data_IF_375799335000
#
_entry.id   IF_375799335000
#
_cell.length_a   1.000
_cell.length_b   1.000
_cell.length_c   1.000
_cell.angle_alpha   90.00
_cell.angle_beta   90.00
_cell.angle_gamma   90.00
#
_symmetry.space_group_name_H-M   'P 1'
#
loop_
_entity.id
_entity.type
_entity.pdbx_description
1 polymer ?
2 branched ?
3 branched ?
4 non-polymer ?
5 non-polymer ?
6 non-polymer ?
7 water ?
#
# COMPACT_ATOMS: atom_id res chain seq x y z
N UNK A 2 56.74 30.99 4.37
CA UNK A 2 56.66 32.13 5.33
C UNK A 2 55.18 32.41 5.67
N UNK A 3 54.39 33.02 4.77
CA UNK A 3 53.00 33.46 5.16
C UNK A 3 52.07 32.31 4.86
N UNK A 4 51.35 31.77 5.86
CA UNK A 4 50.52 30.62 5.61
C UNK A 4 49.24 31.05 4.90
N UNK A 5 48.49 30.11 4.29
CA UNK A 5 47.23 30.45 3.64
C UNK A 5 46.19 30.80 4.71
N UNK A 6 45.21 31.60 4.35
CA UNK A 6 44.06 31.87 5.23
C UNK A 6 42.82 31.87 4.32
N UNK A 7 41.82 31.06 4.67
CA UNK A 7 40.56 30.98 3.87
C UNK A 7 39.59 31.98 4.46
N UNK A 8 39.02 32.83 3.62
CA UNK A 8 37.89 33.73 4.03
C UNK A 8 36.74 32.88 4.52
N UNK A 9 36.26 33.05 5.77
CA UNK A 9 35.22 32.15 6.28
C UNK A 9 33.99 32.17 5.34
N UNK A 10 33.41 30.99 5.11
CA UNK A 10 32.22 30.85 4.24
C UNK A 10 31.23 30.00 5.03
N UNK A 11 29.96 30.23 4.77
CA UNK A 11 28.87 29.37 5.32
C UNK A 11 27.83 29.24 4.21
N UNK A 12 27.36 28.02 3.97
CA UNK A 12 26.37 27.78 2.94
C UNK A 12 25.09 28.49 3.39
N UNK A 13 24.41 29.30 2.57
CA UNK A 13 23.12 29.88 2.95
C UNK A 13 22.07 28.76 2.91
N UNK A 14 20.85 29.10 3.30
CA UNK A 14 19.75 28.13 3.12
C UNK A 14 19.40 28.13 1.65
N UNK A 15 19.27 26.94 1.08
CA UNK A 15 18.97 26.66 -0.35
C UNK A 15 17.56 26.10 -0.54
N UNK A 16 17.05 26.12 -1.78
CA UNK A 16 15.81 25.42 -2.20
C UNK A 16 16.20 24.35 -3.22
N UNK A 17 15.49 23.22 -3.20
CA UNK A 17 15.79 22.08 -4.10
C UNK A 17 15.69 22.56 -5.56
N UNK A 18 16.62 22.14 -6.40
CA UNK A 18 16.67 22.44 -7.84
C UNK A 18 17.25 23.81 -8.19
N UNK A 19 17.71 24.59 -7.22
CA UNK A 19 18.36 25.89 -7.53
C UNK A 19 19.79 25.66 -8.02
N UNK A 20 20.37 26.73 -8.56
CA UNK A 20 21.80 26.79 -8.96
C UNK A 20 22.59 27.25 -7.72
N UNK A 21 23.79 26.72 -7.53
CA UNK A 21 24.63 27.05 -6.36
C UNK A 21 26.07 27.32 -6.82
N UNK A 22 26.65 28.38 -6.32
CA UNK A 22 28.10 28.66 -6.53
C UNK A 22 28.69 29.06 -5.18
N UNK A 23 29.69 28.34 -4.70
CA UNK A 23 30.31 28.67 -3.39
C UNK A 23 31.82 28.74 -3.48
N UNK A 24 32.40 29.92 -3.29
CA UNK A 24 33.84 30.05 -3.41
C UNK A 24 34.55 29.83 -2.08
N UNK A 25 35.67 29.17 -2.19
CA UNK A 25 36.73 29.14 -1.16
C UNK A 25 37.81 30.10 -1.57
N UNK A 26 37.99 31.15 -0.81
CA UNK A 26 38.82 32.28 -1.23
C UNK A 26 40.02 32.39 -0.29
N UNK A 27 41.22 32.16 -0.83
CA UNK A 27 42.48 32.19 -0.05
C UNK A 27 43.04 33.61 -0.11
N UNK A 28 42.66 34.44 0.87
CA UNK A 28 42.81 35.93 0.79
C UNK A 28 44.24 36.31 1.11
N UNK A 29 44.98 35.45 1.82
CA UNK A 29 46.41 35.66 2.16
C UNK A 29 47.16 34.33 2.18
N UNK A 30 48.48 34.44 2.17
CA UNK A 30 49.43 33.33 2.06
C UNK A 30 50.29 33.42 0.82
N UNK A 31 51.54 33.04 0.98
CA UNK A 31 52.52 32.98 -0.13
C UNK A 31 52.08 31.95 -1.15
N UNK A 32 52.29 32.28 -2.43
CA UNK A 32 52.07 31.41 -3.62
C UNK A 32 53.30 30.56 -3.83
N UNK A 33 53.18 29.37 -4.45
CA UNK A 33 51.89 28.86 -4.96
C UNK A 33 50.99 28.22 -3.88
N UNK A 34 49.66 28.28 -4.06
CA UNK A 34 48.68 27.66 -3.10
C UNK A 34 47.86 26.63 -3.87
N UNK A 35 47.78 25.43 -3.37
CA UNK A 35 46.93 24.34 -3.93
C UNK A 35 45.66 24.29 -3.12
N UNK A 36 44.53 24.33 -3.81
CA UNK A 36 43.24 24.33 -3.09
C UNK A 36 42.51 23.10 -3.55
N UNK A 37 41.99 22.35 -2.62
CA UNK A 37 41.23 21.13 -2.94
C UNK A 37 39.96 21.07 -2.10
N UNK A 38 39.04 20.19 -2.44
CA UNK A 38 37.77 20.04 -1.67
C UNK A 38 37.54 18.60 -1.27
N UNK A 39 36.90 18.43 -0.13
CA UNK A 39 36.30 17.15 0.28
C UNK A 39 34.81 17.33 0.47
N UNK A 40 34.08 16.24 0.34
CA UNK A 40 32.72 16.13 0.86
C UNK A 40 32.68 14.94 1.84
N UNK A 41 32.28 15.19 3.07
CA UNK A 41 32.17 14.15 4.12
C UNK A 41 33.53 13.43 4.19
N UNK A 42 34.64 14.18 4.22
CA UNK A 42 36.00 13.64 4.44
C UNK A 42 36.50 12.78 3.31
N UNK A 43 35.95 12.89 2.11
CA UNK A 43 36.42 12.15 0.92
C UNK A 43 36.42 13.06 -0.33
N UNK A 44 37.15 12.69 -1.39
CA UNK A 44 37.06 13.38 -2.65
C UNK A 44 35.59 13.41 -3.10
N UNK A 45 35.24 14.48 -3.81
CA UNK A 45 33.84 14.68 -4.28
C UNK A 45 33.63 13.68 -5.42
N UNK A 46 32.66 12.75 -5.35
CA UNK A 46 32.49 11.78 -6.44
C UNK A 46 32.01 12.52 -7.69
N UNK A 47 32.67 12.32 -8.84
CA UNK A 47 32.22 12.75 -10.19
C UNK A 47 30.74 12.47 -10.47
N UNK A 48 30.15 11.44 -9.84
CA UNK A 48 28.69 11.12 -9.92
C UNK A 48 27.81 12.29 -9.43
N UNK A 49 28.32 13.19 -8.60
CA UNK A 49 27.51 14.23 -7.91
C UNK A 49 27.23 15.42 -8.85
N UNK A 50 27.93 15.62 -9.95
CA UNK A 50 27.63 16.77 -10.83
C UNK A 50 28.03 18.09 -10.21
N UNK A 51 29.13 18.07 -9.47
CA UNK A 51 29.72 19.30 -8.89
C UNK A 51 30.90 19.69 -9.77
N UNK A 52 30.87 20.89 -10.33
CA UNK A 52 32.02 21.42 -11.10
C UNK A 52 32.92 22.17 -10.14
N UNK A 53 34.22 22.05 -10.26
CA UNK A 53 35.18 22.83 -9.46
C UNK A 53 35.93 23.81 -10.34
N UNK A 54 35.81 25.08 -10.02
CA UNK A 54 36.48 26.19 -10.74
C UNK A 54 37.65 26.66 -9.88
N UNK A 55 38.87 26.41 -10.35
CA UNK A 55 40.11 26.85 -9.70
C UNK A 55 40.63 28.05 -10.43
N UNK A 56 40.46 29.21 -9.84
CA UNK A 56 40.81 30.49 -10.45
C UNK A 56 41.77 31.21 -9.51
N UNK A 57 43.05 31.16 -9.81
CA UNK A 57 44.15 31.87 -9.14
C UNK A 57 44.17 31.46 -7.63
N UNK A 58 43.64 32.30 -6.75
CA UNK A 58 43.61 32.08 -5.27
C UNK A 58 42.26 31.60 -4.77
N UNK A 59 41.40 31.06 -5.66
CA UNK A 59 40.07 30.61 -5.32
C UNK A 59 39.82 29.23 -5.88
N UNK A 60 38.88 28.57 -5.25
CA UNK A 60 38.29 27.34 -5.82
C UNK A 60 36.79 27.34 -5.49
N UNK A 61 35.95 27.12 -6.47
CA UNK A 61 34.49 27.29 -6.27
C UNK A 61 33.79 26.01 -6.64
N UNK A 62 32.82 25.63 -5.83
CA UNK A 62 31.87 24.55 -6.18
C UNK A 62 30.72 25.18 -6.95
N UNK A 63 30.44 24.61 -8.09
CA UNK A 63 29.39 25.04 -9.02
C UNK A 63 28.43 23.89 -9.24
N UNK A 64 27.15 24.12 -8.92
CA UNK A 64 26.10 23.06 -9.04
C UNK A 64 24.92 23.66 -9.81
N UNK A 65 24.59 23.09 -10.96
CA UNK A 65 23.56 23.59 -11.91
C UNK A 65 22.19 23.26 -11.36
N UNK A 66 22.08 22.16 -10.60
CA UNK A 66 20.75 21.62 -10.20
C UNK A 66 20.84 20.93 -8.84
N UNK A 67 20.58 21.66 -7.76
CA UNK A 67 20.79 21.18 -6.39
C UNK A 67 19.81 20.06 -6.09
N UNK A 68 20.31 18.92 -5.61
CA UNK A 68 19.49 17.73 -5.26
C UNK A 68 19.85 17.22 -3.86
N UNK A 69 19.08 16.26 -3.34
CA UNK A 69 19.31 15.76 -1.96
C UNK A 69 20.69 15.12 -1.88
N UNK A 70 21.22 14.61 -2.99
CA UNK A 70 22.55 13.95 -2.96
C UNK A 70 23.64 15.00 -2.60
N UNK A 71 23.38 16.31 -2.66
CA UNK A 71 24.42 17.33 -2.36
C UNK A 71 24.48 17.63 -0.88
N UNK A 72 23.54 17.12 -0.09
CA UNK A 72 23.52 17.32 1.38
C UNK A 72 24.84 16.78 1.95
N UNK A 73 25.51 17.52 2.84
CA UNK A 73 26.74 17.02 3.46
C UNK A 73 27.70 18.12 3.84
N UNK A 74 28.83 17.70 4.35
CA UNK A 74 29.81 18.64 4.94
C UNK A 74 30.92 18.76 3.94
N UNK A 75 31.19 19.99 3.51
CA UNK A 75 32.20 20.26 2.49
C UNK A 75 33.36 20.99 3.15
N UNK A 76 34.55 20.55 2.87
CA UNK A 76 35.83 21.12 3.37
C UNK A 76 36.63 21.66 2.19
N UNK A 77 37.05 22.87 2.33
CA UNK A 77 38.06 23.52 1.48
C UNK A 77 39.40 23.42 2.20
N UNK A 78 40.42 22.96 1.53
CA UNK A 78 41.84 22.82 1.99
C UNK A 78 42.73 23.66 1.11
N UNK A 79 43.51 24.51 1.73
CA UNK A 79 44.47 25.42 1.11
C UNK A 79 45.85 25.13 1.68
N UNK A 80 46.78 24.78 0.82
CA UNK A 80 48.13 24.34 1.20
C UNK A 80 49.18 25.12 0.42
N UNK A 81 50.17 25.69 1.10
CA UNK A 81 51.40 26.16 0.45
C UNK A 81 52.58 25.45 1.14
N UNK A 82 53.78 25.95 0.95
CA UNK A 82 55.03 25.28 1.41
C UNK A 82 55.09 25.40 2.94
N UNK A 83 54.52 26.47 3.50
CA UNK A 83 54.54 26.79 4.94
C UNK A 83 53.49 26.00 5.73
N UNK A 84 52.25 25.86 5.23
CA UNK A 84 51.14 25.35 6.06
C UNK A 84 49.93 24.94 5.22
N UNK A 85 49.04 24.20 5.83
CA UNK A 85 47.75 23.83 5.22
C UNK A 85 46.65 24.23 6.19
N UNK A 86 45.56 24.73 5.65
CA UNK A 86 44.42 25.20 6.47
C UNK A 86 43.15 24.59 5.91
N UNK A 87 42.09 24.56 6.70
CA UNK A 87 40.80 23.97 6.28
C UNK A 87 39.70 24.90 6.74
N UNK A 88 38.62 24.88 5.99
CA UNK A 88 37.35 25.54 6.40
C UNK A 88 36.22 24.65 5.96
N UNK A 89 35.18 24.50 6.77
CA UNK A 89 34.14 23.55 6.41
C UNK A 89 32.79 24.19 6.64
N UNK A 90 31.80 23.72 5.90
CA UNK A 90 30.39 24.12 6.08
C UNK A 90 29.47 22.97 5.68
N UNK A 91 28.25 23.00 6.20
CA UNK A 91 27.22 21.98 5.91
C UNK A 91 26.25 22.53 4.86
N UNK A 92 26.13 21.81 3.79
CA UNK A 92 25.11 22.11 2.79
C UNK A 92 23.86 21.34 3.23
N UNK A 93 22.83 22.10 3.55
CA UNK A 93 21.48 21.58 3.89
C UNK A 93 20.50 22.04 2.82
N UNK A 94 19.83 21.10 2.18
CA UNK A 94 18.66 21.50 1.34
C UNK A 94 17.48 20.58 1.72
N UNK A 95 16.36 21.19 2.00
CA UNK A 95 15.16 20.50 2.52
C UNK A 95 14.14 20.44 1.40
N UNK A 96 13.24 19.45 1.44
CA UNK A 96 12.21 19.23 0.38
C UNK A 96 10.87 19.21 1.09
N UNK A 97 9.91 20.09 0.70
CA UNK A 97 8.58 20.07 1.30
C UNK A 97 7.92 18.72 0.99
N UNK A 98 7.12 18.15 1.94
CA UNK A 98 6.49 16.85 1.71
C UNK A 98 5.57 17.06 0.51
N UNK A 99 5.83 16.35 -0.60
CA UNK A 99 4.99 16.48 -1.82
C UNK A 99 4.39 15.12 -2.25
N UNK A 100 3.07 15.10 -2.45
CA UNK A 100 2.31 14.09 -3.25
C UNK A 100 2.36 14.49 -4.73
N UNK A 101 3.26 13.82 -5.46
CA UNK A 101 3.43 13.91 -6.95
C UNK A 101 2.67 12.74 -7.58
N UNK A 102 2.85 11.53 -7.01
CA UNK A 102 2.08 10.29 -7.33
C UNK A 102 1.13 10.01 -6.15
N UNK A 103 -0.18 10.00 -6.41
CA UNK A 103 -1.26 9.81 -5.40
C UNK A 103 -1.44 8.29 -5.14
N UNK A 104 -2.16 7.87 -4.06
CA UNK A 104 -2.59 6.48 -3.92
C UNK A 104 -3.65 6.11 -4.98
N UNK A 105 -3.59 4.87 -5.46
CA UNK A 105 -4.48 4.24 -6.49
C UNK A 105 -5.63 3.49 -5.79
N UNK A 106 -6.81 3.44 -6.42
CA UNK A 106 -7.89 2.47 -6.06
C UNK A 106 -7.32 1.06 -6.07
N UNK A 107 -7.72 0.24 -5.10
CA UNK A 107 -7.25 -1.16 -4.97
C UNK A 107 -8.43 -2.10 -4.62
N UNK A 108 -8.28 -3.37 -5.03
CA UNK A 108 -9.11 -4.50 -4.55
C UNK A 108 -8.35 -5.28 -3.49
N UNK A 109 -9.01 -5.47 -2.36
CA UNK A 109 -8.59 -6.43 -1.33
C UNK A 109 -9.52 -7.62 -1.33
N UNK A 110 -8.95 -8.82 -1.20
CA UNK A 110 -9.69 -10.11 -1.14
C UNK A 110 -9.93 -10.45 0.33
N UNK A 111 -11.20 -10.51 0.75
CA UNK A 111 -11.61 -10.89 2.13
C UNK A 111 -10.71 -12.00 2.64
N UNK A 112 -10.18 -11.85 3.87
CA UNK A 112 -9.36 -12.86 4.57
C UNK A 112 -7.90 -12.85 4.16
N UNK A 113 -7.48 -12.00 3.22
CA UNK A 113 -6.06 -11.95 2.79
C UNK A 113 -5.46 -10.57 3.09
N UNK A 114 -4.14 -10.45 2.94
CA UNK A 114 -3.30 -9.26 3.19
C UNK A 114 -3.47 -8.24 2.05
N UNK A 115 -3.59 -6.95 2.37
CA UNK A 115 -3.44 -5.83 1.38
C UNK A 115 -2.48 -4.78 1.93
N UNK A 116 -1.58 -4.30 1.07
CA UNK A 116 -0.73 -3.10 1.30
C UNK A 116 -1.37 -1.91 0.57
N UNK A 117 -1.67 -0.82 1.28
CA UNK A 117 -2.03 0.49 0.66
C UNK A 117 -0.76 1.36 0.54
N UNK A 118 -0.37 1.69 -0.70
CA UNK A 118 0.93 2.36 -1.01
C UNK A 118 0.79 3.86 -0.73
N UNK A 119 1.79 4.47 -0.08
CA UNK A 119 1.85 5.95 0.12
C UNK A 119 3.27 6.51 0.28
N UNK A 120 4.04 6.50 -0.82
CA UNK A 120 5.33 7.20 -0.94
C UNK A 120 5.06 8.67 -1.33
N UNK A 121 5.34 9.58 -0.42
CA UNK A 121 5.47 11.02 -0.70
C UNK A 121 6.95 11.37 -0.64
N UNK A 122 7.36 12.40 -1.37
CA UNK A 122 8.74 12.94 -1.27
C UNK A 122 8.73 13.97 -0.16
N UNK A 123 9.92 14.17 0.41
CA UNK A 123 10.18 15.11 1.51
C UNK A 123 11.49 14.71 2.14
N UNK A 124 12.26 15.71 2.57
CA UNK A 124 13.46 15.55 3.44
C UNK A 124 13.45 16.73 4.39
N UNK A 125 13.45 16.55 5.74
CA UNK A 125 13.51 15.22 6.38
C UNK A 125 12.37 14.29 5.95
N UNK A 126 12.65 12.99 5.83
CA UNK A 126 11.66 11.92 5.52
C UNK A 126 10.39 12.22 6.33
N UNK A 127 9.22 12.37 5.67
CA UNK A 127 8.04 12.84 6.38
C UNK A 127 7.41 11.72 7.22
N UNK A 128 6.71 12.11 8.29
CA UNK A 128 5.86 11.21 9.11
C UNK A 128 4.52 11.11 8.39
N UNK A 129 4.00 9.89 8.27
CA UNK A 129 2.81 9.50 7.45
C UNK A 129 1.67 9.09 8.38
N UNK A 130 0.48 9.66 8.21
CA UNK A 130 -0.71 9.38 9.05
C UNK A 130 -1.89 9.09 8.11
N UNK A 131 -2.56 7.96 8.33
CA UNK A 131 -3.68 7.41 7.52
C UNK A 131 -5.04 7.76 8.14
N UNK A 132 -6.02 8.03 7.28
CA UNK A 132 -7.43 8.29 7.66
C UNK A 132 -8.33 7.33 6.87
N UNK A 133 -9.53 7.04 7.39
CA UNK A 133 -10.45 6.01 6.81
C UNK A 133 -11.89 6.48 6.92
N UNK A 134 -12.64 6.38 5.82
CA UNK A 134 -14.11 6.60 5.72
C UNK A 134 -14.73 5.28 5.27
N UNK A 135 -15.26 4.50 6.21
CA UNK A 135 -15.98 3.22 5.96
C UNK A 135 -16.99 3.40 4.81
N UNK A 136 -16.99 2.53 3.79
CA UNK A 136 -18.08 2.50 2.79
C UNK A 136 -18.05 3.67 1.82
N UNK A 137 -19.00 3.69 0.87
CA UNK A 137 -18.91 4.48 -0.39
C UNK A 137 -19.78 5.74 -0.33
N UNK A 138 -20.23 6.15 0.86
CA UNK A 138 -20.92 7.43 1.07
C UNK A 138 -19.95 8.63 0.96
N UNK A 139 -20.49 9.85 1.09
CA UNK A 139 -19.70 11.10 1.24
C UNK A 139 -18.70 10.87 2.38
N UNK A 140 -17.39 10.91 2.07
CA UNK A 140 -16.35 10.58 3.04
C UNK A 140 -16.44 11.40 4.32
N UNK A 141 -16.30 10.74 5.47
CA UNK A 141 -16.09 11.37 6.80
C UNK A 141 -14.90 10.67 7.45
N UNK A 142 -13.71 11.25 7.27
CA UNK A 142 -12.41 10.61 7.59
C UNK A 142 -12.18 10.65 9.10
N UNK A 143 -11.73 9.51 9.62
CA UNK A 143 -11.54 9.21 11.06
C UNK A 143 -10.16 8.59 11.18
N UNK A 144 -9.49 8.71 12.34
CA UNK A 144 -8.26 7.94 12.56
C UNK A 144 -8.55 6.45 12.43
N UNK A 145 -7.51 5.69 12.14
CA UNK A 145 -7.53 4.21 11.99
C UNK A 145 -7.07 3.54 13.29
N UNK A 146 -7.70 2.42 13.66
CA UNK A 146 -7.36 1.58 14.84
C UNK A 146 -6.19 0.64 14.50
N UNK A 147 -4.98 0.95 14.98
CA UNK A 147 -3.77 0.12 14.79
C UNK A 147 -3.67 -0.89 15.94
N UNK A 148 -3.69 -2.18 15.64
CA UNK A 148 -3.93 -3.26 16.66
C UNK A 148 -3.40 -4.61 16.16
N UNK A 149 -2.19 -4.65 15.60
CA UNK A 149 -1.60 -5.90 15.07
C UNK A 149 -2.11 -6.24 13.68
N UNK A 150 -3.42 -6.35 13.49
CA UNK A 150 -4.06 -6.64 12.17
C UNK A 150 -3.77 -5.50 11.18
N UNK A 151 -4.02 -4.26 11.60
CA UNK A 151 -3.69 -3.04 10.79
C UNK A 151 -2.40 -2.40 11.32
N UNK A 152 -1.38 -2.30 10.46
CA UNK A 152 -0.08 -1.65 10.80
C UNK A 152 0.34 -0.68 9.70
N UNK A 153 1.00 0.41 10.09
CA UNK A 153 1.74 1.32 9.16
C UNK A 153 3.18 0.78 9.07
N UNK A 154 3.71 0.64 7.86
CA UNK A 154 5.08 0.11 7.62
C UNK A 154 6.09 1.27 7.53
N UNK A 155 7.38 0.94 7.55
CA UNK A 155 8.53 1.89 7.53
C UNK A 155 8.39 2.80 6.31
N UNK A 156 8.10 2.24 5.13
CA UNK A 156 7.96 3.04 3.88
C UNK A 156 6.62 3.80 3.91
N UNK A 157 5.86 3.69 4.99
CA UNK A 157 4.62 4.47 5.20
C UNK A 157 3.40 3.86 4.51
N UNK A 158 3.54 2.66 3.94
CA UNK A 158 2.44 1.87 3.31
C UNK A 158 1.58 1.26 4.43
N UNK A 159 0.26 1.22 4.25
CA UNK A 159 -0.68 0.63 5.26
C UNK A 159 -0.86 -0.88 5.00
N UNK A 160 -0.58 -1.70 6.00
CA UNK A 160 -0.74 -3.19 5.96
C UNK A 160 -2.02 -3.54 6.72
N UNK A 161 -2.97 -4.18 6.02
CA UNK A 161 -4.13 -4.90 6.61
C UNK A 161 -3.84 -6.39 6.46
N UNK A 162 -3.66 -7.11 7.57
CA UNK A 162 -3.15 -8.50 7.56
C UNK A 162 -4.25 -9.44 7.04
N UNK A 163 -5.48 -9.23 7.48
CA UNK A 163 -6.65 -10.07 7.07
C UNK A 163 -7.79 -9.12 6.78
N UNK A 164 -8.03 -8.86 5.49
CA UNK A 164 -9.10 -7.92 5.04
C UNK A 164 -10.46 -8.49 5.46
N UNK A 165 -11.31 -7.66 6.04
CA UNK A 165 -12.75 -7.94 6.31
C UNK A 165 -13.57 -6.91 5.52
N UNK A 166 -14.87 -7.16 5.35
CA UNK A 166 -15.79 -6.34 4.50
C UNK A 166 -15.81 -4.89 4.99
N UNK A 167 -15.60 -4.73 6.30
CA UNK A 167 -15.73 -3.46 7.09
C UNK A 167 -14.54 -2.51 6.74
N UNK A 168 -13.49 -3.06 6.15
CA UNK A 168 -12.29 -2.34 5.65
C UNK A 168 -12.59 -1.63 4.33
N UNK A 169 -13.69 -1.99 3.65
CA UNK A 169 -14.07 -1.38 2.36
C UNK A 169 -14.37 0.09 2.59
N UNK A 170 -13.74 0.97 1.80
CA UNK A 170 -14.00 2.42 1.94
C UNK A 170 -12.85 3.30 1.43
N UNK A 171 -12.93 4.58 1.76
CA UNK A 171 -11.94 5.63 1.35
C UNK A 171 -10.82 5.69 2.39
N UNK A 172 -9.59 5.65 1.91
CA UNK A 172 -8.36 5.84 2.73
C UNK A 172 -7.61 7.05 2.15
N UNK A 173 -7.09 7.92 3.01
CA UNK A 173 -6.08 8.91 2.56
C UNK A 173 -4.91 8.95 3.54
N UNK A 174 -3.93 9.73 3.13
CA UNK A 174 -2.56 9.70 3.64
C UNK A 174 -2.13 11.16 3.81
N UNK A 175 -1.86 11.58 5.05
CA UNK A 175 -1.31 12.92 5.37
C UNK A 175 0.18 12.76 5.69
N UNK A 176 1.00 13.65 5.14
CA UNK A 176 2.48 13.70 5.38
C UNK A 176 2.87 15.08 5.93
N UNK A 177 3.73 15.11 6.94
CA UNK A 177 4.36 16.35 7.44
C UNK A 177 5.82 16.08 7.76
N UNK A 178 6.63 17.13 7.60
CA UNK A 178 7.99 17.27 8.15
C UNK A 178 8.11 18.74 8.57
N UNK A 179 9.29 19.18 8.96
CA UNK A 179 9.55 20.55 9.48
C UNK A 179 9.16 21.59 8.41
N UNK A 180 9.31 21.27 7.12
CA UNK A 180 9.22 22.22 5.96
C UNK A 180 7.75 22.49 5.62
N UNK A 181 6.90 21.46 5.64
CA UNK A 181 5.45 21.61 5.40
C UNK A 181 4.65 20.34 5.68
N UNK A 182 3.44 20.31 5.14
CA UNK A 182 2.51 19.15 5.24
C UNK A 182 1.80 19.01 3.91
N UNK A 183 1.22 17.83 3.72
CA UNK A 183 0.35 17.58 2.56
C UNK A 183 -0.64 16.45 2.94
N UNK A 184 -1.77 16.41 2.24
CA UNK A 184 -2.88 15.43 2.44
C UNK A 184 -3.13 14.82 1.06
N UNK A 185 -2.87 13.53 0.90
CA UNK A 185 -3.09 12.79 -0.36
C UNK A 185 -4.55 12.93 -0.74
N UNK A 186 -4.85 12.69 -2.01
CA UNK A 186 -6.23 12.42 -2.48
C UNK A 186 -6.57 11.04 -1.89
N UNK A 187 -7.83 10.80 -1.58
CA UNK A 187 -8.29 9.47 -1.12
C UNK A 187 -8.18 8.46 -2.27
N UNK A 188 -8.02 7.19 -1.91
CA UNK A 188 -8.24 6.03 -2.79
C UNK A 188 -9.39 5.22 -2.20
N UNK A 189 -10.03 4.38 -3.02
CA UNK A 189 -11.14 3.50 -2.56
C UNK A 189 -10.69 2.05 -2.54
N UNK A 190 -10.82 1.42 -1.35
CA UNK A 190 -10.48 -0.01 -1.19
C UNK A 190 -11.77 -0.80 -1.40
N UNK A 191 -11.79 -1.68 -2.40
CA UNK A 191 -12.92 -2.63 -2.63
C UNK A 191 -12.51 -4.00 -2.07
N UNK A 192 -13.31 -4.52 -1.16
CA UNK A 192 -13.13 -5.90 -0.59
C UNK A 192 -13.91 -6.89 -1.47
N UNK A 193 -13.19 -7.77 -2.16
CA UNK A 193 -13.73 -8.89 -2.98
C UNK A 193 -14.04 -10.08 -2.05
N UNK A 194 -15.27 -10.63 -2.12
CA UNK A 194 -15.75 -11.74 -1.24
C UNK A 194 -15.75 -13.07 -2.00
N UNK A 195 -14.83 -14.01 -1.67
CA UNK A 195 -14.88 -15.38 -2.20
C UNK A 195 -16.26 -16.01 -1.89
N UNK A 196 -16.68 -16.93 -2.76
CA UNK A 196 -18.02 -17.57 -2.65
C UNK A 196 -18.07 -18.29 -1.30
N UNK A 197 -19.05 -17.96 -0.48
CA UNK A 197 -19.28 -18.58 0.85
C UNK A 197 -20.68 -19.12 0.92
N UNK A 198 -20.81 -20.34 1.45
CA UNK A 198 -22.14 -20.87 1.84
C UNK A 198 -22.34 -20.47 3.30
N UNK A 199 -23.32 -19.65 3.58
CA UNK A 199 -23.39 -18.99 4.89
C UNK A 199 -24.43 -19.67 5.73
N UNK A 200 -25.38 -20.37 5.14
CA UNK A 200 -26.48 -20.90 5.95
C UNK A 200 -27.18 -22.04 5.23
N UNK A 201 -27.54 -23.10 5.97
CA UNK A 201 -28.26 -24.32 5.55
C UNK A 201 -28.60 -25.09 6.82
N UNK A 202 -29.64 -25.92 6.75
CA UNK A 202 -29.96 -26.86 7.80
C UNK A 202 -28.90 -27.96 7.83
N UNK A 203 -28.50 -28.38 9.00
CA UNK A 203 -27.50 -29.46 9.05
C UNK A 203 -28.20 -30.78 8.68
N UNK A 204 -29.37 -31.02 9.22
CA UNK A 204 -30.16 -32.27 9.05
C UNK A 204 -31.60 -31.88 8.91
N UNK A 205 -32.32 -32.62 8.07
CA UNK A 205 -33.72 -32.30 7.76
C UNK A 205 -34.44 -33.60 7.44
N UNK A 206 -35.76 -33.59 7.64
CA UNK A 206 -36.58 -34.80 7.48
C UNK A 206 -37.68 -34.55 6.44
N UNK A 207 -37.89 -35.55 5.60
CA UNK A 207 -38.94 -35.60 4.56
C UNK A 207 -39.83 -36.81 4.82
N UNK A 208 -41.04 -36.78 4.26
CA UNK A 208 -41.98 -37.94 4.17
C UNK A 208 -42.09 -38.45 2.72
N UNK A 209 -41.81 -39.73 2.49
CA UNK A 209 -42.13 -40.50 1.25
C UNK A 209 -43.42 -39.94 0.67
N UNK A 210 -43.39 -39.65 -0.64
CA UNK A 210 -44.55 -39.18 -1.41
C UNK A 210 -44.79 -37.71 -1.22
N UNK A 211 -44.04 -37.01 -0.37
CA UNK A 211 -44.26 -35.55 -0.20
C UNK A 211 -43.14 -34.77 -0.92
N UNK A 212 -43.39 -33.49 -1.13
CA UNK A 212 -42.43 -32.46 -1.60
C UNK A 212 -41.43 -32.24 -0.47
N UNK A 213 -40.15 -32.09 -0.78
CA UNK A 213 -39.15 -31.62 0.21
C UNK A 213 -38.35 -30.50 -0.44
N UNK A 214 -38.11 -29.41 0.27
CA UNK A 214 -37.24 -28.32 -0.22
C UNK A 214 -36.11 -28.21 0.80
N UNK A 215 -34.89 -28.07 0.30
CA UNK A 215 -33.70 -27.76 1.12
C UNK A 215 -33.07 -26.52 0.49
N UNK A 216 -32.63 -25.55 1.27
CA UNK A 216 -32.01 -24.31 0.74
C UNK A 216 -30.64 -24.09 1.35
N UNK A 217 -29.79 -23.48 0.55
CA UNK A 217 -28.47 -22.97 0.94
C UNK A 217 -28.44 -21.50 0.60
N UNK A 218 -27.84 -20.67 1.47
CA UNK A 218 -27.57 -19.24 1.16
C UNK A 218 -26.11 -18.99 0.87
N UNK A 219 -25.82 -18.37 -0.28
CA UNK A 219 -24.46 -18.09 -0.71
C UNK A 219 -24.27 -16.57 -0.78
N UNK A 220 -23.05 -16.12 -0.50
CA UNK A 220 -22.58 -14.71 -0.61
C UNK A 220 -21.31 -14.76 -1.44
N UNK A 221 -20.95 -13.62 -2.00
CA UNK A 221 -19.67 -13.46 -2.70
C UNK A 221 -19.87 -12.56 -3.91
N UNK A 222 -18.76 -12.26 -4.59
CA UNK A 222 -18.72 -11.51 -5.86
C UNK A 222 -19.59 -12.28 -6.87
N UNK A 223 -20.36 -11.60 -7.73
CA UNK A 223 -21.02 -12.20 -8.91
C UNK A 223 -20.06 -12.15 -10.10
N UNK A 224 -20.18 -13.07 -11.08
CA UNK A 224 -21.18 -14.14 -11.03
C UNK A 224 -20.81 -15.23 -10.01
N UNK A 225 -21.80 -15.81 -9.36
CA UNK A 225 -21.63 -16.99 -8.45
C UNK A 225 -22.54 -18.14 -8.90
N UNK A 226 -22.02 -19.36 -8.94
CA UNK A 226 -22.77 -20.58 -9.36
C UNK A 226 -22.95 -21.46 -8.13
N UNK A 227 -24.18 -21.93 -7.89
CA UNK A 227 -24.46 -22.95 -6.85
C UNK A 227 -24.87 -24.24 -7.53
N UNK A 228 -24.13 -25.29 -7.26
CA UNK A 228 -24.53 -26.62 -7.76
C UNK A 228 -24.81 -27.55 -6.57
N UNK A 229 -25.63 -28.53 -6.82
CA UNK A 229 -25.97 -29.51 -5.76
C UNK A 229 -25.38 -30.85 -6.16
N UNK A 230 -25.07 -31.67 -5.18
CA UNK A 230 -24.57 -33.06 -5.36
C UNK A 230 -25.26 -33.96 -4.35
N UNK A 231 -25.49 -35.21 -4.68
CA UNK A 231 -26.01 -36.25 -3.76
C UNK A 231 -24.94 -37.36 -3.74
N UNK A 232 -24.18 -37.52 -2.67
CA UNK A 232 -23.13 -38.57 -2.58
C UNK A 232 -22.21 -38.51 -3.82
N UNK A 233 -21.61 -37.36 -4.10
CA UNK A 233 -20.65 -37.07 -5.22
C UNK A 233 -21.24 -37.26 -6.65
N UNK A 234 -22.55 -37.49 -6.89
CA UNK A 234 -23.17 -37.32 -8.23
C UNK A 234 -23.76 -35.90 -8.34
N UNK A 235 -23.42 -35.10 -9.37
CA UNK A 235 -24.02 -33.75 -9.62
C UNK A 235 -25.51 -33.89 -9.91
N UNK A 236 -26.33 -33.12 -9.24
CA UNK A 236 -27.75 -33.08 -9.55
C UNK A 236 -27.91 -32.21 -10.84
N UNK A 237 -27.98 -32.87 -11.96
CA UNK A 237 -28.18 -32.20 -13.29
C UNK A 237 -29.66 -31.89 -13.49
N UNK A 238 -30.02 -30.87 -14.31
CA UNK A 238 -31.43 -30.55 -14.55
C UNK A 238 -32.26 -31.73 -15.04
N UNK A 239 -31.67 -32.64 -15.80
CA UNK A 239 -32.45 -33.70 -16.48
C UNK A 239 -33.01 -34.64 -15.44
N UNK A 240 -32.43 -34.66 -14.23
CA UNK A 240 -32.94 -35.57 -13.17
C UNK A 240 -34.42 -35.36 -12.90
N UNK A 241 -35.22 -36.44 -12.92
CA UNK A 241 -36.69 -36.37 -12.98
C UNK A 241 -37.38 -35.74 -11.76
N UNK A 242 -37.07 -36.11 -10.55
CA UNK A 242 -37.95 -35.57 -9.47
C UNK A 242 -37.27 -34.42 -8.70
N UNK A 243 -36.15 -33.95 -9.21
CA UNK A 243 -35.33 -32.87 -8.58
C UNK A 243 -35.49 -31.60 -9.39
N UNK A 244 -35.58 -30.46 -8.72
CA UNK A 244 -35.62 -29.13 -9.35
C UNK A 244 -34.76 -28.22 -8.49
N UNK A 245 -33.69 -27.72 -9.05
CA UNK A 245 -32.89 -26.62 -8.43
C UNK A 245 -33.41 -25.28 -8.89
N UNK A 246 -33.65 -24.38 -7.96
CA UNK A 246 -33.98 -22.97 -8.27
C UNK A 246 -33.13 -21.99 -7.44
N UNK A 247 -32.99 -20.77 -7.94
CA UNK A 247 -32.15 -19.68 -7.36
C UNK A 247 -33.00 -18.41 -7.19
N UNK A 248 -32.77 -17.67 -6.13
CA UNK A 248 -33.34 -16.32 -6.00
C UNK A 248 -32.26 -15.43 -5.38
N UNK A 249 -32.26 -14.16 -5.79
CA UNK A 249 -31.41 -13.09 -5.21
C UNK A 249 -32.22 -12.35 -4.16
N UNK A 250 -31.68 -12.27 -2.95
CA UNK A 250 -32.24 -11.53 -1.79
C UNK A 250 -31.11 -10.62 -1.34
N UNK A 251 -31.15 -9.36 -1.74
CA UNK A 251 -30.06 -8.42 -1.47
C UNK A 251 -28.82 -8.84 -2.23
N UNK A 252 -27.71 -8.99 -1.53
CA UNK A 252 -26.42 -9.42 -2.13
C UNK A 252 -26.31 -10.96 -2.03
N UNK A 253 -27.31 -11.62 -1.45
CA UNK A 253 -27.28 -13.09 -1.20
C UNK A 253 -27.94 -13.79 -2.39
N UNK A 254 -27.52 -15.03 -2.62
CA UNK A 254 -28.19 -15.98 -3.52
C UNK A 254 -28.72 -17.13 -2.69
N UNK A 255 -29.98 -17.46 -2.85
CA UNK A 255 -30.62 -18.58 -2.13
C UNK A 255 -30.89 -19.67 -3.16
N UNK A 256 -30.23 -20.80 -3.00
CA UNK A 256 -30.45 -21.97 -3.90
C UNK A 256 -31.31 -23.01 -3.19
N UNK A 257 -32.35 -23.46 -3.84
CA UNK A 257 -33.32 -24.44 -3.31
C UNK A 257 -33.28 -25.68 -4.19
N UNK A 258 -33.13 -26.82 -3.55
CA UNK A 258 -33.28 -28.14 -4.19
C UNK A 258 -34.64 -28.63 -3.77
N UNK A 259 -35.52 -28.81 -4.75
CA UNK A 259 -36.87 -29.39 -4.47
C UNK A 259 -36.90 -30.83 -4.96
N UNK A 260 -37.38 -31.74 -4.13
CA UNK A 260 -37.62 -33.16 -4.48
C UNK A 260 -39.13 -33.36 -4.46
N UNK A 261 -39.72 -33.93 -5.51
CA UNK A 261 -41.20 -34.05 -5.58
C UNK A 261 -41.51 -35.17 -6.57
N UNK A 262 -42.05 -36.31 -6.13
CA UNK A 262 -42.18 -36.65 -4.72
C UNK A 262 -40.87 -37.23 -4.17
N UNK A 263 -40.67 -37.16 -2.86
CA UNK A 263 -39.50 -37.80 -2.20
C UNK A 263 -39.74 -39.30 -2.10
N UNK A 264 -38.67 -40.08 -2.29
CA UNK A 264 -38.65 -41.56 -2.08
C UNK A 264 -37.59 -41.86 -1.01
N UNK A 265 -37.66 -43.05 -0.41
CA UNK A 265 -36.78 -43.50 0.69
C UNK A 265 -35.32 -43.40 0.27
N UNK A 266 -35.03 -43.73 -0.98
CA UNK A 266 -33.66 -43.73 -1.56
C UNK A 266 -33.08 -42.28 -1.67
N UNK A 267 -33.87 -41.24 -1.50
CA UNK A 267 -33.35 -39.85 -1.51
C UNK A 267 -32.56 -39.56 -0.24
N UNK A 268 -32.71 -40.35 0.81
CA UNK A 268 -31.98 -40.13 2.09
C UNK A 268 -30.46 -40.19 1.88
N UNK A 269 -29.71 -39.42 2.69
CA UNK A 269 -28.25 -39.31 2.64
C UNK A 269 -27.77 -37.87 2.61
N UNK A 270 -26.52 -37.67 2.23
CA UNK A 270 -25.83 -36.38 2.29
C UNK A 270 -25.98 -35.64 0.96
N UNK A 271 -26.53 -34.44 1.03
CA UNK A 271 -26.55 -33.51 -0.14
C UNK A 271 -25.52 -32.47 0.15
N UNK A 272 -24.89 -32.00 -0.87
CA UNK A 272 -24.00 -30.86 -0.72
C UNK A 272 -24.40 -29.73 -1.64
N UNK A 273 -24.34 -28.51 -1.11
CA UNK A 273 -24.48 -27.31 -1.96
C UNK A 273 -23.12 -26.64 -2.06
N UNK A 274 -22.70 -26.36 -3.29
CA UNK A 274 -21.35 -25.85 -3.65
C UNK A 274 -21.49 -24.50 -4.33
N UNK A 275 -20.79 -23.49 -3.83
CA UNK A 275 -20.80 -22.11 -4.41
C UNK A 275 -19.41 -21.82 -4.93
N UNK A 276 -19.34 -21.28 -6.14
CA UNK A 276 -18.03 -20.87 -6.71
C UNK A 276 -18.17 -19.52 -7.41
N UNK A 277 -17.15 -18.70 -7.23
CA UNK A 277 -16.96 -17.45 -8.00
C UNK A 277 -15.47 -17.42 -8.36
N UNK A 278 -15.00 -16.34 -8.99
CA UNK A 278 -13.59 -16.27 -9.49
C UNK A 278 -12.64 -16.24 -8.29
N UNK A 279 -13.10 -15.77 -7.14
CA UNK A 279 -12.28 -15.61 -5.92
C UNK A 279 -12.26 -16.83 -5.01
N UNK A 280 -13.20 -17.76 -5.10
CA UNK A 280 -13.17 -18.91 -4.17
C UNK A 280 -14.36 -19.83 -4.32
N UNK A 281 -14.45 -20.81 -3.43
CA UNK A 281 -15.55 -21.79 -3.45
C UNK A 281 -15.78 -22.24 -2.03
N UNK A 282 -16.96 -22.79 -1.79
CA UNK A 282 -17.34 -23.25 -0.44
C UNK A 282 -18.41 -24.32 -0.64
N UNK A 283 -18.72 -25.04 0.43
CA UNK A 283 -19.80 -26.02 0.37
C UNK A 283 -20.44 -26.09 1.72
N UNK A 284 -21.69 -26.51 1.69
CA UNK A 284 -22.46 -26.91 2.88
C UNK A 284 -22.92 -28.33 2.70
N UNK A 285 -23.13 -29.07 3.79
CA UNK A 285 -23.65 -30.45 3.73
C UNK A 285 -24.97 -30.51 4.48
N UNK A 286 -25.96 -31.15 3.88
CA UNK A 286 -27.29 -31.34 4.44
C UNK A 286 -27.54 -32.84 4.49
N UNK A 287 -27.82 -33.36 5.68
CA UNK A 287 -28.24 -34.75 5.81
C UNK A 287 -29.75 -34.79 5.69
N UNK A 288 -30.27 -35.51 4.70
CA UNK A 288 -31.71 -35.77 4.54
C UNK A 288 -32.04 -37.17 5.07
N UNK A 289 -33.07 -37.27 5.88
CA UNK A 289 -33.72 -38.55 6.24
C UNK A 289 -35.14 -38.54 5.70
N UNK A 290 -35.60 -39.69 5.23
CA UNK A 290 -36.95 -39.79 4.65
C UNK A 290 -37.72 -40.83 5.48
N UNK A 291 -38.80 -40.41 6.10
CA UNK A 291 -39.64 -41.35 6.88
C UNK A 291 -40.73 -41.94 5.97
N UNK A 292 -41.37 -43.02 6.46
CA UNK A 292 -42.49 -43.72 5.75
C UNK A 292 -43.76 -42.85 5.80
N UNK A 293 -44.57 -43.01 4.77
CA UNK A 293 -45.90 -42.36 4.59
C UNK A 293 -46.84 -42.86 5.70
X LIG B 1 -24.73 -26.47 10.67
X LIG B 1 -23.40 -26.82 11.30
X LIG B 1 -22.69 -25.52 11.69
X LIG B 1 -22.67 -24.53 10.52
X LIG B 1 -24.10 -24.28 10.03
X LIG B 1 -24.33 -23.30 8.84
X LIG B 1 -23.53 -28.91 12.51
X LIG B 1 -23.95 -29.60 13.74
X LIG B 1 -23.57 -27.61 12.52
X LIG B 1 -21.36 -25.81 12.12
X LIG B 1 -22.18 -23.25 10.94
X LIG B 1 -24.48 -25.58 9.57
X LIG B 1 -25.75 -23.22 8.47
X LIG B 1 -23.16 -29.51 11.53
X LIG B 2 -20.92 -22.84 10.67
X LIG B 2 -20.93 -21.22 10.72
X LIG B 2 -19.47 -20.67 10.49
X LIG B 2 -18.51 -21.42 11.49
X LIG B 2 -18.81 -22.96 11.41
X LIG B 2 -17.89 -23.67 12.45
X LIG B 2 -21.72 -20.60 9.68
X LIG B 2 -19.62 -19.24 10.86
X LIG B 2 -18.86 -21.02 12.87
X LIG B 2 -20.21 -23.32 11.61
X LIG B 2 -18.55 -24.71 13.03
X LIG B 3 -17.15 -18.61 10.47
X LIG B 3 -18.72 -18.26 10.26
X LIG B 3 -19.00 -16.81 10.73
X LIG B 3 -18.20 -15.86 9.84
X LIG B 3 -18.66 -16.09 8.34
X LIG B 3 -18.40 -17.62 7.98
X LIG B 3 -18.82 -17.92 6.49
X LIG B 3 -18.34 -19.53 6.00
X LIG B 3 -19.55 -20.58 6.16
X LIG B 3 -18.47 -14.27 6.60
X LIG B 3 -19.99 -14.26 6.58
X LIG B 3 -17.84 -15.18 7.46
X LIG B 3 -16.72 -19.53 9.69
X LIG B 3 -16.51 -18.06 11.37
X LIG B 3 -18.51 -14.54 10.19
X LIG B 3 -19.17 -18.43 8.90
X LIG B 3 -20.11 -17.64 6.23
X LIG B 3 -17.96 -19.59 4.67
X LIG B 3 -19.36 -21.74 5.12
X LIG B 3 -17.84 -13.51 5.87
X LIG C 1 6.18 -0.63 1.04
X LIG C 1 6.19 -0.98 -0.44
X LIG C 1 5.45 -2.30 -0.58
X LIG C 1 6.22 -3.41 0.14
X LIG C 1 6.34 -3.09 1.62
X LIG C 1 7.52 -3.85 2.25
X LIG C 1 6.24 0.76 -2.23
X LIG C 1 5.55 1.92 -2.88
X LIG C 1 5.60 0.12 -1.22
X LIG C 1 5.25 -2.59 -1.98
X LIG C 1 5.62 -4.74 0.01
X LIG C 1 6.58 -1.70 1.90
X LIG C 1 7.07 -4.97 3.02
X LIG C 1 7.34 0.45 -2.61
X LIG C 2 5.85 -6.06 0.09
X LIG C 2 4.64 -6.87 0.67
X LIG C 2 5.03 -8.36 0.80
X LIG C 2 5.71 -8.81 -0.51
X LIG C 2 6.90 -7.87 -0.75
X LIG C 2 7.71 -8.39 -1.98
X LIG C 2 4.44 -6.58 2.01
X LIG C 2 3.83 -9.04 0.87
X LIG C 2 4.93 -8.53 -1.62
X LIG C 2 6.40 -6.64 -1.03
X LIG C 2 7.79 -9.78 -1.85
X LIG D 1 28.11 17.27 9.18
X LIG D 1 27.71 15.89 9.60
X LIG D 1 26.62 15.99 10.66
X LIG D 1 27.02 16.86 11.83
X LIG D 1 27.48 18.25 11.35
X LIG D 1 28.03 19.10 12.50
X LIG D 1 27.81 14.32 7.66
X LIG D 1 29.16 13.80 8.09
X LIG D 1 27.21 15.28 8.38
X LIG D 1 26.29 14.72 11.19
X LIG D 1 25.89 16.92 12.74
X LIG D 1 28.47 18.13 10.29
X LIG D 1 28.32 20.43 12.07
X LIG D 1 27.24 13.91 6.65
X LIG D 2 25.99 16.71 14.06
X LIG D 2 24.50 17.04 14.51
X LIG D 2 24.28 16.40 15.92
X LIG D 2 24.68 14.91 15.82
X LIG D 2 26.23 14.88 15.52
X LIG D 2 26.76 13.41 15.63
X LIG D 2 24.33 18.39 14.76
X LIG D 2 22.91 16.42 16.16
X LIG D 2 24.13 14.30 14.65
X LIG D 2 26.37 15.35 14.22
X LIG D 2 28.17 13.39 15.41
X LIG E 1 37.15 16.91 6.63
X LIG E 1 38.52 17.19 6.50
X LIG E 1 36.75 16.72 8.04
X LIG E 1 37.40 17.68 8.87
X LIG E 1 35.24 16.72 8.16
X LIG E 1 34.71 15.43 7.80
X LIG F 1 39.68 17.71 8.48
X LIG G 1 2.52 -1.00 -4.25
X LIG G 1 1.98 -1.25 -5.65
X LIG G 1 2.66 -2.50 -6.17
X LIG G 1 4.13 -2.08 -6.34
X LIG G 1 4.65 -1.94 -4.92
X LIG G 1 6.18 -1.88 -4.80
X LIG G 1 -0.23 -0.29 -6.27
X LIG G 1 0.41 1.03 -6.65
X LIG G 1 0.52 -1.28 -5.75
X LIG G 1 2.00 -2.99 -7.32
X LIG G 1 4.94 -2.98 -7.11
X LIG G 1 3.95 -0.82 -4.35
X LIG G 1 6.75 -0.99 -5.77
X LIG G 1 -1.43 -0.42 -6.47
#
# INVERSE_FOLDING_TARGET
GTVPPFIQPFEFPRFSIGQRVFIPCVVVSGDLPITITWQKDGRPIPGSLGVTIDNIDFTSSLRISNLSLMHNGNYTCIARNEAAAVEHQSQLIVRVPPKFVVQPRDQDGIYGKAVILNCSAEGYPVPTIVWKFSKGAGVPQFQPIALNGRIQVLSNGSLLIKHVVEEDSGYYLCKVSNDVGADVSKSMYLTVKIPAMITSYPNTTLATQGQKKEMSCTAHGEKPIIVRWEKEDRIINPEMARYLVSTKEVGEEVISTLQILPTVREDSGFFSCHAINSYGEDRGIIQLTVQEELENLYFQGSHHHHHH
NAG C1 C2 C3 C4 C5 C6 C7 C8 N2 O3 O4 O5 O6 O7
GAL C1 C2 C3 C4 C5 C6 O2 O3 O4 O5 O6
SIA C1 C2 C3 C4 C5 C6 C7 C8 C9 C10 C11 N5 O1A O1B O4 O6 O7 O8 O9 O10
NAG C1 C2 C3 C4 C5 C6 C7 C8 N2 O3 O4 O5 O6 O7
GAL C1 C2 C3 C4 C5 C6 O2 O3 O4 O5 O6
NAG C1 C2 C3 C4 C5 C6 C7 C8 N2 O3 O4 O5 O6 O7
GAL C1 C2 C3 C4 C5 C6 O2 O3 O4 O5 O6
GOL C1 O1 C2 O2 C3 O3
CA CA
NAG C1 C2 C3 C4 C5 C6 C7 C8 N2 O3 O4 O5 O6 O7
#
